data_IF_645327617967
#
_entry.id   IF_645327617967
#
_cell.length_a   1.000
_cell.length_b   1.000
_cell.length_c   1.000
_cell.angle_alpha   90.00
_cell.angle_beta   90.00
_cell.angle_gamma   90.00
#
_symmetry.space_group_name_H-M   'P 1'
#
loop_
_entity.id
_entity.type
_entity.pdbx_description
1 polymer ?
#
# COMPACT_ATOMS: atom_id res chain seq x y z
N UNK A 1 -85.43 3.37 55.98
CA UNK A 1 -85.54 3.65 54.53
C UNK A 1 -83.52 3.96 54.31
N UNK A 2 -83.08 2.35 54.12
CA UNK A 2 -81.90 1.73 53.99
C UNK A 2 -81.66 2.76 52.48
N UNK A 3 -80.41 3.17 52.51
CA UNK A 3 -80.18 3.55 50.83
C UNK A 3 -78.88 2.45 50.72
N UNK A 4 -79.21 1.71 49.60
CA UNK A 4 -78.19 0.73 48.99
C UNK A 4 -76.95 1.89 48.81
N UNK A 5 -76.01 1.60 48.87
CA UNK A 5 -74.68 2.10 48.15
C UNK A 5 -74.43 1.14 46.83
N UNK A 6 -74.33 1.32 45.98
CA UNK A 6 -73.67 0.32 44.80
C UNK A 6 -72.24 0.92 44.67
N UNK A 7 -71.46 0.08 44.28
CA UNK A 7 -70.59 0.21 43.93
C UNK A 7 -69.62 0.86 42.63
N UNK A 8 -69.20 1.56 42.70
CA UNK A 8 -68.66 2.62 41.30
C UNK A 8 -67.64 1.62 41.03
N UNK A 9 -68.17 0.86 39.71
CA UNK A 9 -67.46 0.59 38.48
C UNK A 9 -65.76 1.39 38.20
N UNK A 10 -64.60 1.01 38.92
CA UNK A 10 -63.13 0.84 38.47
C UNK A 10 -62.75 0.84 37.18
N UNK A 11 -63.22 1.89 36.46
CA UNK A 11 -62.50 2.04 34.62
C UNK A 11 -61.37 1.44 34.16
N UNK A 12 -61.05 0.02 34.34
CA UNK A 12 -59.90 -0.29 34.27
C UNK A 12 -59.24 0.12 32.57
N UNK A 13 -57.92 1.21 33.15
CA UNK A 13 -57.07 2.01 31.26
C UNK A 13 -56.97 0.51 30.90
N UNK A 14 -57.26 1.13 29.52
CA UNK A 14 -56.62 -0.42 28.18
C UNK A 14 -55.17 0.07 28.67
N UNK A 15 -54.31 -1.47 28.44
CA UNK A 15 -53.41 -2.20 28.46
C UNK A 15 -51.85 -1.07 27.19
N UNK A 16 -51.28 -0.47 27.61
CA UNK A 16 -50.65 -0.12 26.62
C UNK A 16 -49.97 -0.81 25.71
N UNK A 17 -50.50 -0.20 24.23
CA UNK A 17 -50.21 -0.95 23.32
C UNK A 17 -48.43 -1.05 22.76
N UNK A 18 -47.95 -2.34 23.28
CA UNK A 18 -46.58 -3.37 22.98
C UNK A 18 -45.97 -2.41 21.40
N UNK A 19 -45.89 -1.34 21.50
CA UNK A 19 -45.20 -1.00 20.28
C UNK A 19 -44.59 -2.18 19.59
N UNK A 20 -44.42 -2.86 18.18
CA UNK A 20 -43.36 -3.82 17.42
C UNK A 20 -41.87 -3.68 17.69
N UNK A 21 -40.96 -2.85 18.34
CA UNK A 21 -39.97 -2.34 18.41
C UNK A 21 -38.89 -3.56 17.44
N UNK A 22 -39.29 -4.83 18.55
CA UNK A 22 -38.04 -5.78 18.02
C UNK A 22 -38.17 -6.20 16.12
N UNK A 23 -39.84 -6.08 15.48
CA UNK A 23 -39.58 -6.01 14.07
C UNK A 23 -39.51 -4.74 13.17
N UNK A 24 -39.54 -3.57 13.90
CA UNK A 24 -38.56 -2.30 12.86
C UNK A 24 -37.05 -2.43 13.31
N UNK A 25 -36.75 -2.91 14.30
CA UNK A 25 -34.80 -3.63 14.44
C UNK A 25 -35.26 -4.24 13.28
N UNK A 26 -35.16 -5.31 13.65
CA UNK A 26 -35.05 -6.82 12.33
C UNK A 26 -34.95 -6.21 11.33
N UNK A 27 -36.00 -5.56 10.75
CA UNK A 27 -36.16 -4.70 9.18
C UNK A 27 -35.00 -3.61 8.99
N UNK A 28 -34.78 -3.01 10.14
CA UNK A 28 -33.60 -1.76 9.50
C UNK A 28 -32.10 -2.63 9.97
N UNK A 29 -31.81 -3.87 10.21
CA UNK A 29 -30.69 -4.86 10.49
C UNK A 29 -30.60 -5.17 9.07
N UNK A 30 -31.55 -5.68 8.93
CA UNK A 30 -31.89 -6.47 7.06
C UNK A 30 -31.53 -5.66 5.86
N UNK A 31 -32.29 -4.58 6.18
CA UNK A 31 -31.93 -3.45 5.05
C UNK A 31 -30.38 -2.80 5.07
N UNK A 32 -29.72 -2.41 6.18
CA UNK A 32 -28.22 -2.27 6.27
C UNK A 32 -27.67 -3.61 5.66
N UNK A 33 -27.84 -4.35 6.70
CA UNK A 33 -27.32 -6.01 5.51
C UNK A 33 -27.08 -5.71 4.11
N UNK A 34 -28.43 -5.77 3.19
CA UNK A 34 -28.83 -5.87 2.20
C UNK A 34 -27.71 -4.84 1.43
N UNK A 35 -27.86 -3.42 1.54
CA UNK A 35 -26.99 -2.54 1.56
C UNK A 35 -25.34 -2.69 1.34
N UNK A 36 -25.06 -3.01 2.18
CA UNK A 36 -23.50 -3.70 2.42
C UNK A 36 -23.75 -4.99 1.41
N UNK A 37 -24.20 -5.53 1.21
CA UNK A 37 -24.10 -6.38 -0.11
C UNK A 37 -23.98 -6.23 -1.16
N UNK A 38 -25.21 -5.60 -1.80
CA UNK A 38 -25.25 -4.34 -2.94
C UNK A 38 -24.05 -3.75 -3.07
N UNK A 39 -23.50 -3.27 -1.99
CA UNK A 39 -22.38 -1.58 -2.12
C UNK A 39 -20.96 -3.35 -2.24
N UNK A 40 -21.30 -4.48 -1.69
CA UNK A 40 -20.19 -4.91 -2.27
C UNK A 40 -20.27 -5.87 -3.16
N UNK A 41 -20.97 -5.85 -3.68
CA UNK A 41 -21.26 -6.38 -5.22
C UNK A 41 -20.89 -5.73 -6.06
N UNK A 42 -21.11 -4.27 -6.08
CA UNK A 42 -20.73 -3.05 -6.99
C UNK A 42 -19.25 -3.03 -7.37
N UNK A 43 -18.91 -2.33 -5.78
CA UNK A 43 -17.55 -2.97 -5.61
C UNK A 43 -16.70 -3.74 -6.24
N UNK A 44 -16.77 -5.51 -6.60
CA UNK A 44 -16.63 -6.34 -7.27
C UNK A 44 -16.18 -6.20 -8.27
N UNK A 45 -17.93 -5.62 -9.15
CA UNK A 45 -18.05 -5.43 -10.47
C UNK A 45 -17.06 -4.40 -11.09
N UNK A 46 -17.03 -3.32 -10.19
CA UNK A 46 -15.94 -1.96 -10.79
C UNK A 46 -15.27 -2.53 -10.82
N UNK A 47 -14.12 -3.88 -9.75
CA UNK A 47 -13.17 -4.15 -9.61
C UNK A 47 -11.91 -4.46 -10.59
N UNK A 48 -11.33 -3.77 -11.01
CA UNK A 48 -10.23 -3.83 -12.21
C UNK A 48 -9.80 -5.53 -12.77
N UNK A 49 -9.67 -5.92 -14.39
CA UNK A 49 -9.22 -6.77 -14.40
C UNK A 49 -8.07 -7.10 -14.39
N UNK A 50 -7.52 -7.93 -13.09
CA UNK A 50 -6.26 -8.57 -13.31
C UNK A 50 -4.97 -9.50 -13.95
N UNK A 51 -6.03 -10.16 -14.72
CA UNK A 51 -5.60 -10.97 -15.83
C UNK A 51 -4.79 -10.45 -16.38
N UNK A 52 -5.25 -9.43 -17.52
CA UNK A 52 -4.05 -8.65 -18.24
C UNK A 52 -2.45 -8.83 -17.71
N UNK A 53 -2.44 -8.48 -16.37
CA UNK A 53 -1.04 -8.01 -15.81
C UNK A 53 -0.41 -9.85 -15.75
N UNK A 54 -0.62 -10.52 -15.62
CA UNK A 54 -0.40 -12.14 -15.68
C UNK A 54 0.41 -12.04 -16.65
N UNK A 55 0.37 -12.25 -17.99
CA UNK A 55 1.03 -12.63 -18.92
C UNK A 55 1.79 -11.37 -19.32
N UNK A 56 0.96 -9.95 -19.40
CA UNK A 56 1.24 -8.44 -20.13
C UNK A 56 2.09 -7.49 -19.46
N UNK A 57 3.12 -7.05 -19.76
CA UNK A 57 3.48 -6.10 -18.83
C UNK A 57 2.85 -4.59 -19.36
N UNK A 58 2.00 -3.94 -18.31
CA UNK A 58 1.79 -2.85 -18.34
C UNK A 58 2.59 -1.50 -18.80
N UNK A 59 2.42 -1.06 -20.34
CA UNK A 59 2.72 0.39 -20.73
C UNK A 59 2.48 1.68 -19.77
N UNK A 60 1.63 1.38 -19.07
CA UNK A 60 1.03 2.33 -18.80
C UNK A 60 0.47 2.77 -17.14
N UNK A 61 0.63 2.76 -16.16
CA UNK A 61 -0.31 2.59 -14.89
C UNK A 61 -1.11 3.81 -14.19
N UNK A 62 -1.77 3.93 -13.86
CA UNK A 62 -2.86 4.91 -13.05
C UNK A 62 -2.07 5.98 -12.56
N UNK A 63 -1.25 5.55 -11.85
CA UNK A 63 -0.14 6.74 -11.20
C UNK A 63 0.81 7.45 -12.15
N UNK A 64 1.02 6.72 -13.22
CA UNK A 64 1.78 7.55 -14.65
C UNK A 64 1.07 8.53 -15.09
N UNK A 65 -0.56 8.06 -15.79
CA UNK A 65 -1.59 8.42 -15.82
C UNK A 65 -1.91 10.04 -15.56
N UNK A 66 -1.90 9.63 -14.04
CA UNK A 66 -2.30 10.98 -12.97
C UNK A 66 -1.16 12.04 -12.60
N UNK A 67 0.36 11.57 -13.27
CA UNK A 67 1.61 12.51 -12.65
C UNK A 67 1.40 13.30 -13.94
N UNK A 68 1.33 13.11 -15.34
CA UNK A 68 1.10 13.26 -16.23
C UNK A 68 0.32 14.27 -16.26
N UNK A 69 -0.67 14.31 -15.83
CA UNK A 69 -2.77 15.02 -15.84
C UNK A 69 -1.47 16.21 -14.71
N UNK A 70 -1.01 16.23 -13.59
CA UNK A 70 -0.90 16.97 -12.88
C UNK A 70 0.25 18.34 -13.43
N UNK A 71 1.44 17.03 -14.26
CA UNK A 71 2.36 18.53 -14.90
C UNK A 71 1.58 19.02 -15.90
N UNK A 72 0.62 18.36 -16.93
CA UNK A 72 -0.44 19.55 -17.89
C UNK A 72 -1.18 19.98 -17.71
N UNK A 73 -1.77 20.22 -16.42
CA UNK A 73 -2.39 20.98 -15.39
C UNK A 73 -1.74 22.64 -15.06
N UNK A 74 -0.13 21.69 -14.77
CA UNK A 74 1.07 22.77 -14.42
C UNK A 74 1.35 24.00 -15.48
N UNK A 75 1.00 23.57 -16.97
CA UNK A 75 1.38 23.64 -18.29
C UNK A 75 3.04 23.49 -18.64
N UNK A 76 3.31 22.07 -17.70
CA UNK A 76 4.61 21.62 -18.07
C UNK A 76 4.62 20.42 -18.69
N UNK A 77 5.52 19.54 -18.93
CA UNK A 77 5.79 18.37 -19.57
C UNK A 77 6.66 17.68 -18.96
N UNK A 78 5.76 16.32 -18.42
CA UNK A 78 6.67 15.54 -17.62
C UNK A 78 7.22 14.54 -18.73
N UNK A 79 8.82 14.38 -18.78
CA UNK A 79 9.56 13.60 -19.39
C UNK A 79 9.73 12.19 -18.32
N UNK A 80 8.53 10.88 -18.92
CA UNK A 80 8.78 9.53 -18.37
C UNK A 80 9.48 8.99 -19.51
N UNK A 81 10.55 8.23 -18.00
CA UNK A 81 11.26 7.27 -18.64
C UNK A 81 11.19 5.88 -17.85
N UNK A 82 11.00 5.06 -18.67
CA UNK A 82 10.08 3.55 -18.23
C UNK A 82 10.84 2.51 -18.93
N UNK A 83 12.06 1.86 -18.38
CA UNK A 83 12.46 0.59 -18.87
C UNK A 83 12.18 -0.65 -18.20
N UNK A 84 11.23 -1.50 -19.22
CA UNK A 84 10.98 -2.97 -18.22
C UNK A 84 12.39 -3.98 -18.23
N UNK A 85 12.23 -4.52 -16.88
CA UNK A 85 13.30 -5.58 -16.71
C UNK A 85 12.35 -6.76 -16.49
N UNK A 86 12.78 -8.04 -16.56
CA UNK A 86 12.70 -8.81 -16.03
C UNK A 86 13.09 -9.10 -14.80
N UNK A 87 12.30 -9.82 -13.72
CA UNK A 87 13.22 -10.19 -12.14
C UNK A 87 14.32 -10.89 -12.63
N UNK A 88 14.44 -11.80 -13.16
CA UNK A 88 16.04 -12.38 -13.52
C UNK A 88 16.67 -10.94 -13.72
N UNK A 89 16.87 -10.10 -14.38
CA UNK A 89 17.20 -9.28 -14.65
C UNK A 89 17.74 -7.86 -13.72
N UNK A 90 17.24 -7.95 -12.68
CA UNK A 90 16.95 -7.26 -11.71
C UNK A 90 18.39 -7.91 -10.46
N UNK A 91 19.25 -7.01 -10.08
CA UNK A 91 20.11 -7.30 -8.95
C UNK A 91 19.12 -7.68 -7.65
N UNK A 92 19.87 -9.24 -7.19
CA UNK A 92 19.40 -10.09 -5.92
C UNK A 92 19.18 -8.54 -4.98
N UNK A 93 20.70 -8.02 -4.47
CA UNK A 93 20.81 -6.84 -3.67
C UNK A 93 19.21 -6.04 -3.55
N UNK A 94 18.88 -5.68 -4.91
CA UNK A 94 18.05 -4.40 -4.91
C UNK A 94 16.45 -5.22 -4.47
N UNK A 95 16.70 -6.37 -5.20
CA UNK A 95 15.48 -7.25 -4.86
C UNK A 95 14.99 -7.11 -2.97
N UNK A 96 16.25 -7.78 -2.54
CA UNK A 96 16.59 -7.68 -0.90
C UNK A 96 16.04 -6.15 -0.09
N UNK A 97 16.64 -5.40 -0.77
CA UNK A 97 16.65 -4.00 0.11
C UNK A 97 15.28 -3.68 0.03
N UNK A 98 14.59 -3.97 -1.23
CA UNK A 98 13.09 -3.77 -1.10
C UNK A 98 12.07 -4.37 -0.32
N UNK A 99 12.54 -5.88 -0.43
CA UNK A 99 11.42 -6.80 0.92
C UNK A 99 11.77 -6.21 1.83
N UNK A 100 13.24 -6.09 2.54
CA UNK A 100 13.30 -5.25 4.13
C UNK A 100 12.92 -4.20 3.89
N UNK A 101 13.09 -2.95 3.18
CA UNK A 101 12.36 -2.06 3.10
C UNK A 101 10.85 -1.74 3.80
N UNK A 102 10.21 -2.29 2.51
CA UNK A 102 9.40 -2.26 2.15
C UNK A 102 7.96 -2.83 2.88
N UNK A 103 8.45 -4.76 2.63
CA UNK A 103 7.19 -5.95 2.93
C UNK A 103 8.34 -6.58 3.42
N UNK A 104 8.70 -7.17 4.60
CA UNK A 104 9.85 -8.04 4.80
C UNK A 104 9.14 -9.27 5.01
N UNK A 105 8.35 -9.89 5.12
CA UNK A 105 7.54 -10.97 5.05
C UNK A 105 6.64 -11.19 3.67
N UNK A 106 6.49 -10.33 2.83
CA UNK A 106 6.02 -10.71 1.15
C UNK A 106 5.94 -12.02 0.92
N UNK A 107 6.92 -12.98 1.16
CA UNK A 107 6.23 -14.33 0.51
C UNK A 107 5.83 -14.97 1.49
N UNK A 108 5.33 -14.43 3.15
CA UNK A 108 4.62 -15.26 3.76
C UNK A 108 3.22 -15.06 4.04
N UNK A 109 3.14 -14.18 3.34
CA UNK A 109 1.44 -13.51 3.85
C UNK A 109 0.69 -13.72 2.61
N UNK A 110 -0.78 -13.16 1.94
CA UNK A 110 -1.56 -13.11 0.91
C UNK A 110 -1.89 -11.61 0.54
N UNK A 111 -1.21 -10.92 0.60
CA UNK A 111 -1.63 -9.37 0.52
C UNK A 111 -1.54 -8.33 1.63
N UNK A 112 -1.90 -8.79 2.82
CA UNK A 112 -1.54 -7.93 4.56
C UNK A 112 -0.90 -8.85 5.39
N UNK A 113 0.27 -7.86 5.62
CA UNK A 113 0.98 -8.48 7.29
C UNK A 113 -0.68 -8.24 8.49
N UNK A 114 -0.94 -8.75 8.73
CA UNK A 114 -1.62 -8.19 9.64
C UNK A 114 -1.13 -8.43 10.84
N UNK A 115 0.05 -8.63 10.94
CA UNK A 115 1.15 -8.38 12.21
C UNK A 115 1.94 -7.01 12.31
N UNK A 116 2.27 -6.97 11.51
CA UNK A 116 3.05 -5.26 11.06
C UNK A 116 2.08 -4.36 11.07
N UNK A 117 0.49 -4.50 9.91
CA UNK A 117 -0.55 -3.80 10.57
C UNK A 117 -1.21 -3.30 11.80
N UNK A 118 -0.67 -4.38 12.40
CA UNK A 118 -1.43 -4.46 14.34
C UNK A 118 -0.09 -3.52 14.73
N UNK A 119 1.08 -4.36 14.22
CA UNK A 119 2.31 -3.49 15.38
C UNK A 119 2.63 -1.55 14.94
N UNK A 120 2.08 -1.39 13.54
CA UNK A 120 1.95 -0.31 13.06
C UNK A 120 0.93 0.94 14.11
N UNK A 121 -0.19 0.10 13.70
CA UNK A 121 -1.06 0.85 14.26
C UNK A 121 -0.84 1.30 16.01
N UNK A 122 -0.45 0.15 16.70
CA UNK A 122 -0.07 0.14 18.01
C UNK A 122 1.27 1.63 18.23
N UNK A 123 2.09 1.32 17.76
CA UNK A 123 3.10 2.15 17.39
C UNK A 123 2.47 4.00 16.80
N UNK A 124 1.96 3.65 16.28
CA UNK A 124 0.94 5.10 15.77
C UNK A 124 0.20 5.51 16.63
N UNK A 125 -0.21 4.73 17.88
CA UNK A 125 -1.13 5.01 18.65
C UNK A 125 -0.49 5.55 19.81
N UNK A 126 0.51 5.05 20.28
CA UNK A 126 1.77 5.57 21.40
C UNK A 126 2.26 6.79 20.67
N UNK A 127 2.44 7.17 19.60
CA UNK A 127 3.56 8.14 19.13
C UNK A 127 2.25 9.38 18.75
N UNK A 128 0.97 9.38 18.87
CA UNK A 128 0.14 10.01 18.36
C UNK A 128 0.58 10.92 16.92
N UNK A 129 0.82 10.05 16.28
CA UNK A 129 1.57 10.52 14.66
C UNK A 129 1.60 9.37 13.81
N UNK A 130 1.30 9.27 12.68
CA UNK A 130 1.94 8.26 11.69
C UNK A 130 3.08 8.20 11.15
N UNK A 131 3.88 7.12 12.02
CA UNK A 131 5.32 7.00 12.30
C UNK A 131 5.77 5.91 11.39
N UNK A 132 4.46 4.83 11.20
CA UNK A 132 5.10 3.63 10.25
C UNK A 132 3.87 2.98 9.77
N UNK A 133 4.08 2.89 8.10
CA UNK A 133 3.09 2.40 6.91
C UNK A 133 2.81 0.72 7.09
N UNK A 134 1.73 0.34 7.69
CA UNK A 134 1.99 -1.37 7.70
C UNK A 134 1.37 -1.52 5.96
N UNK A 135 1.50 -1.11 5.10
CA UNK A 135 1.07 -1.52 3.60
C UNK A 135 2.15 -2.28 2.91
N UNK A 136 1.96 -3.32 2.29
CA UNK A 136 2.70 -4.33 1.67
C UNK A 136 2.70 -4.17 -0.11
N UNK A 137 4.12 -4.67 -0.57
CA UNK A 137 4.18 -4.87 -1.87
C UNK A 137 2.97 -4.75 -2.65
N UNK A 138 1.76 -5.90 -2.50
CA UNK A 138 0.94 -6.28 -2.90
C UNK A 138 -0.03 -5.02 -3.02
N UNK A 139 -0.41 -4.03 -1.91
CA UNK A 139 -1.48 -3.10 -1.64
C UNK A 139 -0.61 -1.69 -2.50
N UNK A 140 0.61 -1.41 -2.57
CA UNK A 140 1.42 -0.80 -2.92
C UNK A 140 1.24 -0.69 -4.61
N UNK A 141 1.53 -1.79 -4.84
CA UNK A 141 1.40 -2.31 -6.57
C UNK A 141 -0.26 -2.06 -6.94
N UNK A 142 -1.15 -2.34 -6.19
CA UNK A 142 -2.58 -2.46 -6.66
C UNK A 142 -2.92 -0.90 -6.75
N UNK A 143 -2.18 -0.08 -5.70
CA UNK A 143 -2.11 1.55 -5.61
C UNK A 143 -1.95 1.84 -6.86
N UNK A 144 -0.53 1.75 -7.44
CA UNK A 144 0.24 2.33 -8.57
C UNK A 144 -0.59 1.61 -9.93
N UNK A 145 -1.06 0.60 -10.11
CA UNK A 145 -1.57 0.12 -11.29
C UNK A 145 -3.11 0.41 -11.63
N UNK A 146 -3.80 0.97 -10.65
CA UNK A 146 -5.08 0.54 -10.94
C UNK A 146 -6.21 2.30 -10.28
N UNK A 147 -5.26 2.60 -9.51
CA UNK A 147 -5.87 4.20 -8.69
C UNK A 147 -5.37 5.14 -8.40
N UNK A 148 -6.72 6.14 -8.89
CA UNK A 148 -5.52 7.58 -8.36
C UNK A 148 -5.38 7.89 -6.75
N UNK A 149 -4.36 8.48 -6.72
CA UNK A 149 -3.83 9.25 -5.36
C UNK A 149 -5.35 9.70 -4.90
N UNK A 150 -5.36 9.14 -3.77
CA UNK A 150 -6.57 10.18 -3.12
C UNK A 150 -6.33 9.38 -1.69
N UNK A 151 -6.35 10.55 -0.77
CA UNK A 151 -6.37 9.80 1.12
C UNK A 151 -8.20 9.82 1.27
N UNK A 152 -8.60 8.76 0.78
CA UNK A 152 -10.21 8.30 1.73
C UNK A 152 -10.21 6.78 1.84
N UNK A 153 -10.80 6.30 2.85
CA UNK A 153 -11.42 5.11 3.21
C UNK A 153 -11.65 4.21 2.19
N UNK A 154 -12.43 4.53 1.28
CA UNK A 154 -12.76 4.12 0.07
C UNK A 154 -11.85 3.70 -1.16
N UNK A 155 -11.11 4.41 -1.05
CA UNK A 155 -9.67 4.03 -1.76
C UNK A 155 -8.96 3.19 -1.22
N UNK A 156 -8.70 3.43 -0.14
CA UNK A 156 -8.16 2.27 0.88
C UNK A 156 -8.63 0.47 0.85
N UNK A 157 -10.30 1.13 0.53
CA UNK A 157 -10.84 -0.59 0.43
C UNK A 157 -10.77 -1.14 -1.22
N UNK A 158 -10.65 0.24 -2.12
CA UNK A 158 -10.66 -0.51 -3.15
C UNK A 158 -8.50 -1.23 -3.15
N UNK A 159 -8.03 -0.41 -2.81
CA UNK A 159 -6.57 -1.60 -2.41
C UNK A 159 -6.84 -2.36 -2.33
N UNK A 160 -7.08 -2.63 -0.94
CA UNK A 160 -7.15 -3.97 -0.40
C UNK A 160 -7.98 -4.78 -1.09
N UNK A 161 -9.20 -4.71 -1.29
CA UNK A 161 -9.66 -5.63 -2.72
C UNK A 161 -8.82 -6.20 -3.70
N UNK A 162 -8.21 -5.07 -4.50
CA UNK A 162 -7.63 -5.18 -5.20
C UNK A 162 -6.37 -6.16 -5.17
N UNK A 163 -5.65 -5.64 -4.49
CA UNK A 163 -4.51 -6.70 -3.78
C UNK A 163 -4.87 -7.90 -3.40
N UNK A 164 -5.97 -8.54 -2.71
CA UNK A 164 -6.57 -9.74 -2.97
C UNK A 164 -6.70 -10.50 -3.95
N UNK A 165 -7.16 -9.74 -4.94
CA UNK A 165 -7.66 -9.85 -6.77
C UNK A 165 -5.81 -10.46 -7.47
N UNK A 166 -5.14 -9.33 -7.14
CA UNK A 166 -3.73 -9.68 -7.10
C UNK A 166 -3.14 -10.99 -6.98
N UNK A 167 -3.25 -11.24 -5.42
CA UNK A 167 -2.39 -12.17 -5.33
C UNK A 167 -3.34 -13.98 -5.31
N UNK A 168 -4.73 -13.96 -5.25
CA UNK A 168 -5.25 -14.77 -6.28
C UNK A 168 -4.91 -15.32 -7.75
N UNK A 169 -4.82 -14.07 -8.46
CA UNK A 169 -4.05 -14.44 -10.16
C UNK A 169 -3.07 -14.50 -10.37
N UNK A 170 -2.15 -14.06 -9.38
CA UNK A 170 -0.44 -13.81 -9.79
C UNK A 170 0.21 -14.63 -8.74
N UNK A 171 1.57 -14.87 -9.04
CA UNK A 171 2.60 -15.47 -8.44
C UNK A 171 3.41 -14.47 -7.36
N UNK A 172 3.60 -14.37 -6.37
CA UNK A 172 4.45 -13.93 -5.83
C UNK A 172 5.79 -12.90 -6.37
N UNK A 173 6.42 -13.74 -7.29
CA UNK A 173 7.59 -13.53 -8.04
C UNK A 173 6.70 -12.53 -9.18
N UNK A 174 6.01 -12.68 -9.87
CA UNK A 174 4.94 -11.64 -10.78
C UNK A 174 4.68 -10.73 -10.25
N UNK A 175 4.30 -10.87 -9.20
CA UNK A 175 3.84 -9.12 -8.17
C UNK A 175 4.92 -8.68 -8.28
N UNK A 176 6.43 -8.79 -7.59
CA UNK A 176 7.22 -8.21 -7.17
C UNK A 176 8.07 -7.71 -8.24
N UNK A 177 8.29 -8.69 -9.59
CA UNK A 177 8.61 -8.17 -10.80
C UNK A 177 7.71 -6.73 -11.44
N UNK A 178 6.38 -6.78 -11.14
CA UNK A 178 5.15 -5.84 -11.74
C UNK A 178 5.71 -4.70 -10.60
N UNK A 179 6.14 -4.86 -9.60
CA UNK A 179 6.01 -3.85 -8.38
C UNK A 179 7.47 -3.21 -8.95
N UNK A 180 8.27 -3.92 -8.83
CA UNK A 180 9.88 -2.98 -9.45
C UNK A 180 9.93 -2.81 -10.74
N UNK A 181 9.07 -2.61 -11.38
CA UNK A 181 9.11 -2.15 -12.62
C UNK A 181 7.91 -0.89 -12.78
N UNK A 182 6.76 -0.80 -12.08
CA UNK A 182 5.71 0.25 -12.07
C UNK A 182 5.74 0.94 -11.39
N UNK A 183 6.54 0.97 -10.06
CA UNK A 183 6.45 2.20 -8.85
C UNK A 183 7.82 3.62 -9.57
N UNK A 184 7.10 4.70 -8.73
CA UNK A 184 8.52 5.47 -9.20
C UNK A 184 9.56 5.87 -8.37
N UNK A 185 10.38 5.92 -8.75
CA UNK A 185 11.94 5.79 -8.47
C UNK A 185 12.40 7.15 -8.10
N UNK A 186 11.76 8.33 -8.78
CA UNK A 186 11.78 9.57 -9.28
C UNK A 186 11.07 10.19 -9.81
N UNK A 187 11.80 11.34 -9.85
CA UNK A 187 10.26 12.43 -10.64
C UNK A 187 9.97 11.69 -12.53
N UNK A 188 8.87 11.30 -12.47
CA UNK A 188 8.99 10.55 -13.78
C UNK A 188 9.64 9.48 -14.27
N UNK A 189 10.24 8.92 -12.98
CA UNK A 189 11.51 7.77 -13.34
C UNK A 189 10.70 6.43 -13.28
N UNK A 190 10.05 5.27 -13.80
CA UNK A 190 9.69 4.19 -13.71
C UNK A 190 10.24 3.29 -13.77
N UNK A 191 10.40 2.00 -12.79
CA UNK A 191 10.96 1.10 -13.16
C UNK A 191 12.82 0.85 -12.46
N UNK A 192 12.86 0.12 -11.87
CA UNK A 192 14.42 -0.52 -11.43
C UNK A 192 15.44 -0.43 -12.63
N UNK A 193 15.03 -0.61 -14.01
CA UNK A 193 16.33 -0.80 -14.97
C UNK A 193 16.36 1.07 -15.35
N UNK A 194 15.28 1.69 -15.35
CA UNK A 194 15.21 2.86 -15.73
C UNK A 194 16.02 3.65 -14.74
N UNK A 195 16.05 3.20 -13.22
CA UNK A 195 16.39 3.82 -12.43
C UNK A 195 17.71 3.42 -12.06
N UNK A 196 17.91 2.66 -12.06
CA UNK A 196 19.41 1.81 -12.20
C UNK A 196 20.54 2.94 -13.45
N UNK A 197 19.84 3.03 -14.69
CA UNK A 197 20.34 3.63 -16.08
C UNK A 197 20.62 5.24 -15.69
N UNK A 198 19.49 5.73 -14.96
CA UNK A 198 19.27 7.56 -15.17
C UNK A 198 20.07 7.70 -13.65
N UNK A 199 20.35 6.82 -12.98
CA UNK A 199 20.75 7.29 -11.13
C UNK A 199 22.42 7.28 -11.89
N UNK A 200 22.94 5.85 -12.34
CA UNK A 200 23.98 5.34 -11.91
C UNK A 200 24.73 4.26 -13.33
N UNK A 201 23.95 5.37 -14.54
CA UNK A 201 24.44 4.39 -15.74
C UNK A 201 25.05 3.29 -16.28
N UNK A 202 24.11 2.25 -15.50
CA UNK A 202 24.09 0.67 -15.47
C UNK A 202 23.03 0.12 -15.34
N UNK A 203 22.72 -1.39 -15.75
CA UNK A 203 21.69 -2.08 -15.80
C UNK A 203 21.48 -2.16 -14.18
N UNK A 204 20.15 -2.60 -13.81
CA UNK A 204 19.66 -3.07 -12.75
C UNK A 204 20.17 -4.09 -12.33
N UNK A 205 21.03 -5.07 -12.99
CA UNK A 205 21.52 -6.17 -12.60
C UNK A 205 22.61 -5.84 -12.11
N UNK A 206 23.29 -5.00 -12.28
CA UNK A 206 24.85 -4.54 -12.27
C UNK A 206 24.69 -3.71 -10.49
N UNK A 207 23.71 -3.48 -10.03
CA UNK A 207 23.82 -2.67 -8.90
C UNK A 207 24.61 -3.40 -7.65
N UNK A 208 25.85 -2.41 -6.92
CA UNK A 208 25.78 -2.36 -5.58
C UNK A 208 25.22 -2.60 -4.76
N UNK A 209 25.99 -2.61 -3.58
CA UNK A 209 25.26 -2.74 -2.42
C UNK A 209 24.35 -1.07 -1.96
N UNK A 210 25.54 -0.54 -1.95
CA UNK A 210 25.23 0.95 -1.55
C UNK A 210 24.14 1.59 -2.84
N UNK A 211 24.37 0.80 -4.09
CA UNK A 211 23.01 2.12 -5.51
C UNK A 211 21.78 1.06 -5.13
N UNK A 212 21.95 0.12 -4.54
CA UNK A 212 20.63 -0.49 -3.89
C UNK A 212 19.62 -0.01 -3.15
N UNK A 213 20.70 0.14 -2.18
CA UNK A 213 19.97 0.87 -0.73
C UNK A 213 19.76 2.32 -0.96
N UNK A 214 20.45 3.33 -1.66
CA UNK A 214 20.23 4.12 -2.37
C UNK A 214 19.01 4.46 -3.03
N UNK A 215 18.86 3.95 -4.05
CA UNK A 215 17.70 3.81 -4.66
C UNK A 215 16.34 3.47 -3.77
N UNK A 216 16.67 2.01 -3.19
CA UNK A 216 15.76 1.95 -2.50
C UNK A 216 14.71 2.94 -0.86
N UNK A 217 16.33 3.71 -0.56
CA UNK A 217 15.81 4.90 0.22
C UNK A 217 15.09 5.48 0.09
N UNK A 218 14.65 6.32 -1.81
CA UNK A 218 13.89 7.02 -2.30
C UNK A 218 12.28 6.47 -2.21
N UNK A 219 12.08 5.36 -2.07
CA UNK A 219 10.71 4.93 -2.46
C UNK A 219 10.06 5.62 -1.20
N UNK A 220 10.01 5.96 -0.30
CA UNK A 220 9.07 6.74 0.42
C UNK A 220 8.77 7.98 0.07
N UNK A 221 9.68 8.85 -0.58
CA UNK A 221 8.87 10.13 -1.45
C UNK A 221 9.89 10.37 -2.87
N UNK A 222 9.67 9.98 -3.88
CA UNK A 222 10.44 9.73 -4.98
C UNK A 222 10.51 11.10 -5.20
N UNK A 223 9.83 12.18 -4.71
CA UNK A 223 9.50 13.46 -5.85
C UNK A 223 10.53 14.70 -4.90
N UNK A 224 10.43 14.16 -3.88
CA UNK A 224 11.75 15.04 -2.94
C UNK A 224 12.80 14.15 -2.71
N UNK A 225 13.44 12.84 -2.47
CA UNK A 225 14.34 12.17 -2.65
C UNK A 225 15.20 12.23 -3.56
N UNK A 226 16.53 12.17 -3.97
CA UNK A 226 17.50 11.49 -4.85
C UNK A 226 18.27 9.97 -4.60
N UNK A 227 18.47 9.88 -5.10
CA UNK A 227 19.32 8.64 -5.15
C UNK A 227 20.79 8.78 -4.94
N UNK A 228 21.13 9.80 -5.97
CA UNK A 228 22.39 10.36 -6.34
C UNK A 228 23.45 11.70 -5.46
N UNK A 229 22.19 12.67 -4.88
CA UNK A 229 21.93 13.58 -4.12
C UNK A 229 22.71 13.55 -2.73
N UNK A 230 23.49 14.40 -2.28
CA UNK A 230 23.84 14.24 -0.57
C UNK A 230 22.93 14.19 -0.36
N UNK A 231 22.35 13.33 1.22
CA UNK A 231 21.32 12.60 1.53
C UNK A 231 20.99 13.77 2.91
N UNK A 232 19.91 14.11 3.09
CA UNK A 232 19.33 14.91 4.21
C UNK A 232 19.62 13.63 5.84
N UNK A 233 19.58 14.08 6.83
CA UNK A 233 19.92 13.51 8.14
C UNK A 233 18.87 12.04 8.19
N UNK A 234 17.80 12.69 7.59
CA UNK A 234 16.77 11.43 7.66
C UNK A 234 17.03 10.20 6.57
N UNK A 235 17.54 11.04 5.77
CA UNK A 235 17.71 9.83 4.65
C UNK A 235 19.50 9.06 5.08
N UNK A 236 20.60 9.51 5.70
CA UNK A 236 21.28 8.87 5.76
C UNK A 236 20.60 8.18 7.02
N UNK A 237 20.31 8.38 7.99
CA UNK A 237 19.70 7.43 8.92
C UNK A 237 18.87 6.30 8.32
N UNK A 238 18.17 6.43 7.21
CA UNK A 238 17.09 5.18 6.53
C UNK A 238 18.05 4.01 5.54
N UNK A 239 19.01 5.08 5.10
CA UNK A 239 20.21 4.09 4.41
C UNK A 239 21.06 2.64 5.26
N UNK A 240 21.23 4.11 6.29
CA UNK A 240 22.51 3.33 7.52
C UNK A 240 21.79 1.74 8.23
N UNK A 241 20.19 2.21 8.33
CA UNK A 241 19.17 0.64 9.09
C UNK A 241 19.05 -0.08 7.79
N UNK A 242 18.84 0.01 6.70
CA UNK A 242 18.75 -0.70 5.53
C UNK A 242 20.15 -1.32 5.47
N UNK A 243 21.53 -0.53 5.23
CA UNK A 243 22.75 -0.98 5.60
C UNK A 243 22.66 -2.29 6.43
N UNK A 244 22.65 -1.77 8.15
CA UNK A 244 22.37 -2.62 9.22
C UNK A 244 21.54 -3.97 8.82
N UNK A 245 20.54 -4.06 8.46
CA UNK A 245 19.31 -4.94 8.78
C UNK A 245 19.79 -6.36 7.05
N UNK A 246 20.44 -5.59 6.21
CA UNK A 246 21.22 -6.46 5.03
C UNK A 246 22.28 -7.05 5.65
N UNK A 247 23.21 -5.99 6.17
CA UNK A 247 24.16 -7.04 6.87
C UNK A 247 23.87 -8.33 8.20
N UNK A 248 22.90 -7.81 8.96
CA UNK A 248 22.15 -9.18 9.95
C UNK A 248 21.71 -9.97 9.07
N UNK A 249 21.41 -10.37 7.74
CA UNK A 249 20.93 -11.15 6.81
C UNK A 249 21.79 -11.81 5.70
N UNK A 250 23.35 -11.30 5.98
CA UNK A 250 24.64 -11.93 5.29
C UNK A 250 24.56 -11.43 4.46
N UNK A 251 24.06 -10.39 3.78
CA UNK A 251 23.56 -10.18 1.95
C UNK A 251 24.84 -9.45 1.35
N UNK A 252 25.73 -9.38 2.50
CA UNK A 252 27.82 -8.62 2.04
C UNK A 252 28.32 -8.72 3.27
N UNK A 253 29.59 -9.24 3.07
CA UNK A 253 30.77 -8.95 4.01
C UNK A 253 30.91 -7.52 5.33
N UNK A 254 31.51 -7.95 6.56
CA UNK A 254 31.93 -7.32 7.03
C UNK A 254 32.93 -5.76 6.71
N UNK A 255 33.63 -5.97 5.86
CA UNK A 255 34.33 -4.49 5.17
C UNK A 255 33.56 -3.66 4.44
N UNK A 256 32.38 -4.75 3.62
CA UNK A 256 31.32 -3.73 2.69
C UNK A 256 30.90 -3.21 3.72
N UNK A 257 30.02 -3.63 4.96
CA UNK A 257 29.27 -3.08 5.46
C UNK A 257 30.04 -1.71 6.45
N UNK A 258 30.93 -1.72 6.45
CA UNK A 258 32.01 -0.62 7.04
C UNK A 258 32.33 0.59 5.90
N UNK A 259 32.51 -0.01 4.90
CA UNK A 259 32.37 1.04 3.80
C UNK A 259 31.10 1.76 3.40
N UNK A 260 29.81 1.17 3.90
CA UNK A 260 28.30 1.86 3.34
C UNK A 260 28.43 2.77 4.54
N UNK A 261 28.64 2.65 5.86
CA UNK A 261 28.52 2.96 6.91
C UNK A 261 29.67 4.35 6.72
N UNK A 262 30.80 4.43 6.22
CA UNK A 262 31.51 5.35 6.26
C UNK A 262 30.67 6.58 4.89
N UNK A 263 30.45 5.86 3.85
CA UNK A 263 29.57 6.28 2.73
C UNK A 263 28.33 7.08 2.83
N UNK A 264 27.55 6.50 3.92
CA UNK A 264 26.64 6.95 4.16
C UNK A 264 26.28 8.09 5.48
N UNK A 265 27.34 8.00 5.83
CA UNK A 265 27.74 8.80 7.02
C UNK A 265 27.80 10.40 6.79
N UNK A 266 28.21 10.47 5.60
CA UNK A 266 29.00 11.56 5.04
C UNK A 266 27.76 12.61 4.15
#
# INVERSE_FOLDING_TARGET
MEMEDKPVAEAVAPAPKRRPWGKIAGFSVLGVLLLILVFTGIIYVTLPNVEEVRERNPKETAIMRHREAQFKEKGKKLRRIHYWAPLSRISPLLIQAVLISEDDKFFQHEGFDWEEMREAMEKNLDRKQVVRGGSTITQQLAKNLYLRPARTPWRKLQEALIARKLEKTLSKRRILELYLNVIEWGDGLYGAEAAARTCFGKAAAELTPAEAIRLVSVIINPHRYSAVSNASKRMRNKRLLLAQRMYQRELFDEPTFQSLCEDFSQ
#
